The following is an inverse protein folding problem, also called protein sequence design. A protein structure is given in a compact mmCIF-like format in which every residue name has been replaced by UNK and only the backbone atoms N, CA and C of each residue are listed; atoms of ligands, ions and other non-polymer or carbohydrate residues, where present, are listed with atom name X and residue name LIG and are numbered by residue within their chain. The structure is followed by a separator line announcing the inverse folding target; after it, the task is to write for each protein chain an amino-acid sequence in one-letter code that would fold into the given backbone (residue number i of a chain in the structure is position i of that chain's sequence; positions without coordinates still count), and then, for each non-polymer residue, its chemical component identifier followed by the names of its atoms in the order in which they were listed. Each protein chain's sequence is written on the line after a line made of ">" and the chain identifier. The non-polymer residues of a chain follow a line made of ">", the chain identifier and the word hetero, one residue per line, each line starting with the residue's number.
data_IF_755208652083
#
_entry.id   IF_755208652083
#
_cell.length_a   1.000
_cell.length_b   1.000
_cell.length_c   1.000
_cell.angle_alpha   90.00
_cell.angle_beta   90.00
_cell.angle_gamma   90.00
#
_symmetry.space_group_name_H-M   'P 1'
#
loop_
_entity.id
_entity.type
_entity.pdbx_description
1 polymer ?
#
# COMPACT_ATOMS: atom_id res chain seq x y z
N UNK A 1 20.28 0.03 -10.87
CA UNK A 1 20.39 -1.39 -10.48
C UNK A 1 20.74 -1.71 -8.69
N UNK A 2 22.11 -1.21 -8.19
CA UNK A 2 22.76 -1.27 -7.40
C UNK A 2 21.77 -0.97 -5.60
N UNK A 3 20.99 -0.36 -5.59
CA UNK A 3 20.00 0.18 -4.35
C UNK A 3 19.21 -0.66 -3.66
N UNK A 4 18.30 -1.35 -4.66
CA UNK A 4 17.36 -2.32 -4.73
C UNK A 4 17.76 -3.59 -3.91
N UNK A 5 18.71 -3.96 -4.39
CA UNK A 5 19.49 -5.30 -3.94
C UNK A 5 19.93 -5.01 -2.59
N UNK A 6 20.43 -3.63 -2.50
CA UNK A 6 20.83 -3.59 -1.08
C UNK A 6 19.44 -3.38 0.50
N UNK A 7 18.70 -2.80 -0.49
CA UNK A 7 17.49 -3.22 0.52
C UNK A 7 16.71 -4.10 1.09
N UNK A 8 16.36 -5.10 0.27
CA UNK A 8 16.44 -6.27 -0.46
C UNK A 8 17.35 -7.13 0.69
N UNK A 9 18.93 -7.14 0.53
CA UNK A 9 19.91 -7.71 1.26
C UNK A 9 19.50 -7.49 2.79
N UNK A 10 19.15 -6.37 3.60
CA UNK A 10 19.37 -5.83 4.92
C UNK A 10 18.16 -6.76 5.59
N UNK A 11 16.61 -6.90 4.81
CA UNK A 11 15.54 -7.02 5.39
C UNK A 11 16.00 -8.42 5.49
N UNK A 12 16.31 -9.18 4.74
CA UNK A 12 16.80 -10.71 5.00
C UNK A 12 17.69 -10.71 6.36
N UNK A 13 19.20 -9.87 6.25
CA UNK A 13 19.64 -9.91 7.59
C UNK A 13 19.21 -9.83 8.85
N UNK A 14 17.94 -8.68 8.78
CA UNK A 14 17.26 -8.61 10.06
C UNK A 14 16.80 -9.55 10.40
N UNK A 15 16.31 -10.31 9.90
CA UNK A 15 15.34 -12.01 10.09
C UNK A 15 16.72 -12.41 10.18
N UNK A 16 17.84 -12.60 9.89
CA UNK A 16 18.98 -13.85 10.16
C UNK A 16 19.24 -13.63 11.45
N UNK A 17 19.03 -12.25 11.91
CA UNK A 17 19.75 -11.51 13.71
C UNK A 17 19.00 -11.63 14.71
N UNK A 18 17.60 -11.74 14.08
CA UNK A 18 16.35 -11.80 15.44
C UNK A 18 15.10 -12.64 14.75
N UNK A 19 15.43 -14.20 14.00
CA UNK A 19 14.58 -14.68 13.40
C UNK A 19 12.94 -14.80 14.24
N UNK A 20 12.81 -14.53 15.27
CA UNK A 20 11.66 -14.74 16.60
C UNK A 20 11.06 -13.42 16.83
N UNK A 21 11.20 -12.50 16.32
CA UNK A 21 10.61 -11.00 16.78
C UNK A 21 9.48 -10.92 15.68
N UNK A 22 8.49 -10.86 16.02
CA UNK A 22 7.36 -10.72 14.87
C UNK A 22 7.10 -9.14 14.32
N UNK A 23 7.86 -8.21 15.04
CA UNK A 23 8.23 -6.89 14.52
C UNK A 23 9.24 -7.13 13.65
N UNK A 24 10.12 -7.58 13.75
CA UNK A 24 10.89 -7.74 12.76
C UNK A 24 10.66 -8.59 11.45
N UNK A 25 9.89 -9.61 11.62
CA UNK A 25 9.42 -10.41 10.56
C UNK A 25 8.14 -9.96 9.85
N UNK A 26 7.60 -8.47 10.26
CA UNK A 26 6.51 -7.53 9.72
C UNK A 26 6.79 -6.85 8.94
N UNK A 27 7.94 -6.22 9.19
CA UNK A 27 8.86 -5.02 8.63
C UNK A 27 9.92 -5.59 7.47
N UNK A 28 10.42 -6.94 7.85
CA UNK A 28 10.95 -7.76 6.55
C UNK A 28 10.01 -7.89 5.30
N UNK A 29 9.07 -8.15 5.78
CA UNK A 29 7.91 -8.60 4.66
C UNK A 29 7.64 -7.33 4.09
N UNK A 30 6.87 -6.84 4.55
CA UNK A 30 6.69 -5.32 3.99
C UNK A 30 8.02 -4.52 2.81
N UNK A 31 9.02 -5.13 3.16
CA UNK A 31 10.11 -4.54 2.44
C UNK A 31 10.18 -5.34 1.50
N UNK A 32 10.55 -6.72 1.72
CA UNK A 32 10.67 -7.86 0.69
C UNK A 32 9.41 -7.70 -0.40
N UNK A 33 8.02 -7.21 0.05
CA UNK A 33 6.63 -7.30 -1.09
C UNK A 33 7.53 -6.19 -1.99
N UNK A 34 7.73 -5.13 -1.29
CA UNK A 34 8.31 -3.54 -2.36
C UNK A 34 9.34 -4.32 -3.46
N UNK A 35 10.21 -4.72 -2.52
CA UNK A 35 11.79 -5.08 -3.68
C UNK A 35 10.79 -6.47 -4.61
N UNK A 36 9.90 -7.01 -4.20
CA UNK A 36 9.37 -8.25 -5.67
C UNK A 36 9.35 -9.65 -5.11
N UNK A 37 10.36 -9.88 -3.17
CA UNK A 37 10.08 -11.28 -2.82
C UNK A 37 8.87 -11.10 -2.14
N UNK A 38 7.95 -11.28 -3.13
CA UNK A 38 6.14 -11.94 -2.84
C UNK A 38 5.96 -12.97 -1.78
N UNK A 39 6.97 -14.04 -1.95
CA UNK A 39 6.91 -15.38 -1.47
C UNK A 39 7.76 -15.51 0.14
N UNK A 40 8.75 -15.10 0.19
CA UNK A 40 9.44 -14.10 1.60
C UNK A 40 8.30 -13.23 2.39
N UNK A 41 7.80 -12.38 1.41
CA UNK A 41 6.88 -12.02 1.98
C UNK A 41 6.37 -12.12 3.04
N UNK A 42 5.12 -12.91 2.22
CA UNK A 42 4.07 -13.74 2.85
C UNK A 42 4.55 -14.68 3.79
N UNK A 43 5.98 -15.30 3.97
CA UNK A 43 6.05 -16.33 4.59
C UNK A 43 6.29 -15.80 6.10
N UNK A 44 7.03 -14.36 5.89
CA UNK A 44 7.28 -13.39 7.18
C UNK A 44 6.15 -13.08 7.65
N UNK A 45 5.07 -12.57 7.36
CA UNK A 45 3.89 -12.30 7.41
C UNK A 45 3.27 -13.00 8.57
N UNK A 46 3.07 -14.36 8.04
CA UNK A 46 2.19 -15.01 8.78
C UNK A 46 3.08 -15.40 10.00
N UNK A 47 4.68 -15.73 9.85
CA UNK A 47 4.72 -15.99 11.18
C UNK A 47 5.32 -15.01 12.20
N UNK A 48 5.07 -13.14 11.40
CA UNK A 48 4.64 -12.72 12.50
C UNK A 48 3.68 -12.73 13.26
N UNK A 49 2.53 -12.63 12.50
CA UNK A 49 0.89 -12.94 13.02
C UNK A 49 1.12 -14.50 14.03
N UNK A 50 1.70 -15.25 13.60
CA UNK A 50 1.70 -16.74 14.58
C UNK A 50 2.29 -16.26 15.69
N UNK A 51 3.52 -15.80 15.83
CA UNK A 51 4.19 -15.39 17.12
C UNK A 51 3.84 -14.31 17.72
N UNK A 52 3.17 -13.28 17.34
CA UNK A 52 2.22 -12.51 18.04
C UNK A 52 0.51 -12.22 17.87
N UNK A 53 -0.28 -12.94 18.13
CA UNK A 53 -1.72 -13.34 17.61
C UNK A 53 -2.72 -11.88 18.31
N UNK A 54 -2.04 -11.37 19.05
CA UNK A 54 -2.86 -10.40 19.60
C UNK A 54 -1.81 -8.82 19.13
N UNK A 55 -1.31 -8.71 17.47
CA UNK A 55 -0.81 -8.05 17.43
C UNK A 55 -0.75 -6.25 17.52
N UNK A 56 0.12 -5.04 17.44
CA UNK A 56 -0.13 -3.94 17.02
C UNK A 56 -0.98 -3.61 16.17
N UNK A 57 -2.07 -2.84 15.80
CA UNK A 57 -2.50 -2.86 14.41
C UNK A 57 -1.64 -2.45 13.36
N UNK A 58 -0.64 -1.74 13.20
CA UNK A 58 0.17 -1.50 11.50
C UNK A 58 0.79 -3.18 11.69
N UNK A 59 0.93 -4.32 11.95
CA UNK A 59 1.02 -5.28 11.58
C UNK A 59 -0.32 -5.25 10.34
N UNK A 60 -1.08 -5.38 10.87
CA UNK A 60 -2.34 -5.64 9.69
C UNK A 60 -2.03 -4.67 8.47
N UNK A 61 -1.09 -3.59 8.45
CA UNK A 61 -0.89 -2.85 7.34
C UNK A 61 -0.22 -3.06 7.03
N UNK A 62 1.07 -3.83 7.08
CA UNK A 62 2.12 -4.46 6.55
C UNK A 62 1.71 -5.90 5.86
N UNK A 63 1.04 -6.12 6.85
CA UNK A 63 -0.14 -7.90 6.12
C UNK A 63 -0.57 -7.44 5.00
N UNK A 64 -1.46 -6.69 5.28
CA UNK A 64 -2.32 -6.30 4.02
C UNK A 64 -1.50 -6.06 2.64
N UNK A 65 -0.29 -5.05 2.86
CA UNK A 65 0.23 -4.67 1.43
C UNK A 65 1.17 -5.59 1.10
N UNK A 66 1.79 -6.58 1.99
CA UNK A 66 2.19 -7.71 1.45
C UNK A 66 1.89 -9.17 1.08
N UNK A 67 0.58 -9.36 1.47
CA UNK A 67 0.02 -10.53 0.61
C UNK A 67 -0.96 -9.92 -0.33
N UNK A 68 -1.28 -8.21 -0.95
CA UNK A 68 -1.59 -7.95 -1.59
C UNK A 68 -0.91 -7.87 -3.06
N UNK A 69 0.39 -7.33 -2.34
CA UNK A 69 1.41 -7.86 -3.56
C UNK A 69 2.11 -9.18 -4.06
N UNK A 70 1.80 -9.95 -3.22
CA UNK A 70 2.25 -11.43 -3.39
C UNK A 70 0.79 -12.13 -4.07
N UNK A 71 -0.33 -11.12 -4.31
CA UNK A 71 -1.27 -12.14 -5.05
C UNK A 71 -2.24 -12.72 -4.29
N UNK A 72 -2.05 -12.61 -2.69
CA UNK A 72 -2.78 -13.49 -1.90
C UNK A 72 -3.90 -12.28 -1.36
N UNK A 73 -4.65 -12.12 -2.38
CA UNK A 73 -5.74 -11.42 -1.80
C UNK A 73 -6.95 -11.38 -1.08
N UNK A 74 -7.20 -12.55 -0.78
CA UNK A 74 -7.99 -12.94 0.12
C UNK A 74 -7.31 -12.64 1.64
N UNK A 75 -6.40 -13.50 1.56
CA UNK A 75 -5.39 -13.00 3.06
C UNK A 75 -4.86 -11.92 3.23
N UNK A 76 -5.51 -10.71 2.37
CA UNK A 76 -4.78 -9.22 2.29
C UNK A 76 -6.24 -8.56 3.36
N UNK A 77 -7.74 -9.12 2.61
CA UNK A 77 -8.61 -8.84 3.09
C UNK A 77 -9.24 -9.39 4.55
N UNK A 78 -8.44 -10.15 4.83
CA UNK A 78 -8.55 -10.52 6.77
C UNK A 78 -8.06 -9.84 7.51
N UNK A 79 -7.13 -9.07 7.21
CA UNK A 79 -6.72 -7.94 7.44
C UNK A 79 -7.38 -6.23 7.27
N UNK A 80 -7.92 -6.26 6.07
CA UNK A 80 -8.99 -5.39 5.98
C UNK A 80 -9.58 -4.56 7.37
N UNK A 81 -10.17 -5.34 8.10
CA UNK A 81 -11.00 -4.70 8.99
C UNK A 81 -10.35 -4.17 9.85
N UNK A 82 -9.34 -3.92 10.34
CA UNK A 82 -8.46 -3.07 11.40
C UNK A 82 -7.94 -2.23 10.68
N UNK A 83 -7.94 -1.93 9.31
CA UNK A 83 -7.66 -0.19 8.39
C UNK A 83 -8.40 0.59 8.88
N UNK A 84 -9.52 0.52 9.12
CA UNK A 84 -10.79 1.70 9.82
C UNK A 84 -10.13 2.21 11.09
N UNK A 85 -9.99 1.91 12.21
CA UNK A 85 -9.16 1.82 12.99
C UNK A 85 -7.82 3.12 13.02
N UNK A 86 -7.22 2.86 11.98
CA UNK A 86 -5.83 3.26 12.01
C UNK A 86 -6.41 4.74 11.73
N UNK A 87 -7.58 5.20 10.86
CA UNK A 87 -7.37 6.67 10.13
C UNK A 87 -6.00 7.06 9.32
N UNK A 88 -5.43 5.61 8.39
CA UNK A 88 -4.43 6.16 7.50
C UNK A 88 -4.89 5.53 6.28
N UNK A 89 -4.58 6.68 5.42
CA UNK A 89 -5.01 6.69 3.88
C UNK A 89 -4.79 5.48 3.06
N UNK A 90 -3.58 5.41 3.24
CA UNK A 90 -2.80 4.57 2.22
C UNK A 90 -3.40 3.00 2.36
N UNK A 91 -3.29 2.30 4.00
CA UNK A 91 -3.52 0.87 3.50
C UNK A 91 -5.72 1.15 2.90
N UNK A 92 -6.41 1.56 2.76
CA UNK A 92 -7.63 1.62 2.08
C UNK A 92 -7.36 2.08 0.82
N UNK A 93 -6.25 2.27 0.03
CA UNK A 93 -5.93 1.89 -1.02
C UNK A 93 -5.30 0.83 -1.43
N UNK A 94 -4.48 0.30 -0.37
CA UNK A 94 -4.10 -1.18 -0.67
C UNK A 94 -5.37 -2.27 -0.41
N UNK A 95 -6.13 -1.99 0.27
CA UNK A 95 -7.49 -2.56 0.10
C UNK A 95 -8.43 -2.85 -0.61
N UNK A 96 -8.64 -1.64 -1.23
CA UNK A 96 -9.51 -1.14 -2.35
C UNK A 96 -8.88 -1.93 -3.78
N UNK A 97 -7.63 -1.81 -3.76
CA UNK A 97 -6.73 -2.96 -4.65
C UNK A 97 -7.26 -4.47 -4.90
N UNK A 98 -6.70 -5.18 -3.30
CA UNK A 98 -7.36 -6.33 -3.11
C UNK A 98 -8.37 -6.72 -3.20
N UNK A 99 -9.34 -5.64 -2.61
CA UNK A 99 -10.77 -6.13 -2.94
C UNK A 99 -11.37 -6.00 -4.69
N UNK A 100 -10.45 -5.12 -5.70
CA UNK A 100 -10.82 -5.34 -7.57
C UNK A 100 -10.80 -6.23 -7.40
N UNK A 101 -9.48 -6.94 -7.12
CA UNK A 101 -8.63 -8.33 -7.62
C UNK A 101 -9.43 -9.52 -7.07
N UNK A 102 -10.38 -9.62 -5.93
CA UNK A 102 -11.24 -10.26 -5.69
C UNK A 102 -12.39 -10.37 -6.06
N UNK A 103 -12.54 -9.39 -7.02
CA UNK A 103 -14.07 -8.97 -7.88
C UNK A 103 -15.27 -8.34 -6.80
N UNK A 104 -14.89 -7.76 -5.79
CA UNK A 104 -15.71 -7.00 -4.72
C UNK A 104 -15.91 -5.73 -5.06
N UNK A 105 -16.53 -5.04 -6.08
CA UNK A 105 -16.47 -3.77 -6.76
C UNK A 105 -16.99 -3.14 -5.96
N UNK A 106 -18.37 -3.10 -4.91
CA UNK A 106 -19.00 -2.47 -4.30
C UNK A 106 -18.13 -2.25 -2.82
N UNK A 107 -17.82 -3.02 -2.00
CA UNK A 107 -16.46 -2.96 -1.11
C UNK A 107 -14.92 -2.20 -1.85
N UNK A 108 -14.98 -2.26 -2.92
CA UNK A 108 -13.69 -1.55 -3.70
C UNK A 108 -14.12 0.30 -3.33
N UNK A 109 -14.79 0.31 -3.93
CA UNK A 109 -15.77 1.61 -3.73
C UNK A 109 -15.99 2.18 -2.51
N UNK A 110 -16.46 1.45 -1.59
CA UNK A 110 -16.41 2.14 -0.19
C UNK A 110 -14.91 2.63 0.29
N UNK A 111 -14.00 1.37 0.21
CA UNK A 111 -12.79 1.70 0.53
C UNK A 111 -12.15 2.82 -0.10
N UNK A 112 -12.62 3.45 -1.06
CA UNK A 112 -11.74 4.43 -2.29
C UNK A 112 -12.47 5.37 -1.93
N UNK A 113 -13.13 6.16 -1.12
CA UNK A 113 -14.20 6.62 -0.77
C UNK A 113 -13.75 7.08 0.59
N UNK A 114 -13.45 6.54 1.26
CA UNK A 114 -12.85 6.45 2.62
C UNK A 114 -11.51 6.58 2.23
N UNK A 115 -10.75 6.35 1.38
CA UNK A 115 -9.05 6.59 1.21
C UNK A 115 -9.46 8.41 1.03
N UNK A 116 -10.04 8.47 -0.33
CA UNK A 116 -10.46 9.87 -0.71
C UNK A 116 -10.52 10.74 0.53
N UNK A 117 -11.50 10.54 1.33
CA UNK A 117 -12.45 11.04 2.55
C UNK A 117 -10.95 11.77 3.37
N UNK A 118 -10.38 10.99 4.20
CA UNK A 118 -8.91 10.84 4.21
C UNK A 118 -7.90 11.71 4.23
N UNK A 119 -7.46 11.74 2.93
CA UNK A 119 -6.40 12.55 2.28
C UNK A 119 -7.36 14.05 2.70
N UNK A 120 -8.40 14.44 1.96
CA UNK A 120 -9.03 15.43 2.08
C UNK A 120 -9.24 15.84 3.22
N UNK A 121 -9.16 15.25 4.06
CA UNK A 121 -9.54 15.66 5.48
C UNK A 121 -8.10 16.21 6.50
N UNK A 122 -7.11 15.73 5.50
CA UNK A 122 -5.69 15.57 6.15
C UNK A 122 -5.10 16.71 4.98
N UNK A 123 -5.75 17.36 3.99
CA UNK A 123 -4.88 17.78 2.80
C UNK A 123 -4.67 19.46 3.51
N UNK A 124 -3.38 19.28 2.95
CA UNK A 124 -2.25 21.01 3.35
C UNK A 124 -2.67 22.30 2.27
N UNK A 125 -2.29 21.55 1.14
CA UNK A 125 -2.44 22.02 -0.34
C UNK A 125 -3.67 23.07 -0.56
N UNK A 126 -3.45 23.75 -1.41
CA UNK A 126 -4.34 25.04 -1.58
C UNK A 126 -5.75 24.62 -2.10
N UNK A 127 -5.66 23.30 -2.07
CA UNK A 127 -6.87 22.91 -3.31
C UNK A 127 -6.90 21.20 -3.18
N UNK A 128 -7.89 20.51 -2.48
CA UNK A 128 -7.77 19.32 -2.89
C UNK A 128 -8.77 18.49 -3.76
N UNK A 129 -8.05 17.87 -4.49
CA UNK A 129 -8.81 17.31 -5.90
C UNK A 129 -8.44 15.77 -6.23
N UNK A 130 -9.20 14.68 -7.16
CA UNK A 130 -8.37 13.41 -7.16
C UNK A 130 -7.55 13.19 -7.65
N UNK A 131 -6.89 14.43 -8.75
CA UNK A 131 -5.40 14.21 -8.87
C UNK A 131 -4.34 14.19 -8.15
N UNK A 132 -4.57 15.54 -7.28
CA UNK A 132 -3.80 15.28 -6.28
C UNK A 132 -3.45 14.11 -5.18
N UNK A 133 -4.76 13.69 -4.94
CA UNK A 133 -4.76 12.50 -3.52
C UNK A 133 -3.81 11.32 -4.49
N UNK A 134 -4.05 11.24 -6.22
CA UNK A 134 -3.29 10.01 -7.43
C UNK A 134 -1.89 10.39 -6.63
N UNK A 135 -1.52 11.40 -7.27
CA UNK A 135 0.06 12.04 -6.58
C UNK A 135 0.58 12.27 -5.32
N UNK A 136 -0.37 12.38 -4.67
CA UNK A 136 0.66 11.72 -3.31
C UNK A 136 0.74 10.44 -3.16
N UNK A 137 -0.34 10.01 -3.57
CA UNK A 137 -0.35 8.15 -3.68
C UNK A 137 0.94 7.58 -4.19
N UNK A 138 1.01 8.01 -5.26
CA UNK A 138 2.69 7.84 -5.88
C UNK A 138 3.97 8.33 -5.27
N UNK A 139 3.56 9.34 -4.91
CA UNK A 139 4.62 9.55 -4.03
C UNK A 139 5.13 8.88 -3.15
N UNK A 140 4.39 8.12 -2.13
CA UNK A 140 4.45 7.44 -1.30
C UNK A 140 4.50 5.94 -1.72
N UNK A 141 4.12 5.75 -2.51
CA UNK A 141 4.05 4.07 -2.46
C UNK A 141 5.96 3.48 -3.01
N UNK A 142 6.18 2.49 -2.73
CA UNK A 142 7.72 2.66 -2.15
C UNK A 142 8.00 1.07 -3.27
N UNK A 143 7.04 0.40 -3.74
CA UNK A 143 6.97 -0.41 -4.57
C UNK A 143 7.74 -0.56 -5.57
N UNK A 144 8.86 -0.92 -5.72
CA UNK A 144 10.09 -1.00 -6.72
C UNK A 144 9.71 -1.68 -7.59
N UNK A 145 8.89 -2.65 -8.52
CA UNK A 145 8.58 -3.34 -9.74
C UNK A 145 7.76 -2.56 -10.21
N UNK A 146 8.46 -1.86 -11.15
CA UNK A 146 7.63 -0.83 -11.79
C UNK A 146 6.22 -1.58 -12.57
N UNK A 147 6.06 -3.02 -12.81
CA UNK A 147 4.93 -2.97 -13.67
C UNK A 147 3.74 -3.37 -12.02
N UNK A 148 4.35 -3.50 -11.46
CA UNK A 148 2.95 -4.39 -9.78
C UNK A 148 3.06 -2.36 -9.85
N UNK A 149 3.65 -1.76 -9.30
CA UNK A 149 3.33 -0.30 -8.83
C UNK A 149 2.08 0.42 -9.97
N UNK A 150 2.76 0.35 -11.19
CA UNK A 150 1.77 0.89 -12.54
C UNK A 150 0.41 0.12 -12.56
N UNK A 151 0.18 -1.46 -12.12
CA UNK A 151 -0.72 -1.65 -11.64
C UNK A 151 -1.58 -1.86 -11.33
N UNK A 152 -1.09 -1.24 -9.51
CA UNK A 152 -1.94 -0.93 -8.39
C UNK A 152 -2.29 0.69 -8.97
N UNK A 153 -1.36 1.59 -8.84
CA UNK A 153 -2.23 3.01 -9.58
C UNK A 153 -3.17 3.22 -9.94
N UNK A 154 -2.82 2.46 -11.26
CA UNK A 154 -4.23 2.35 -12.46
C UNK A 154 -5.25 1.75 -11.75
N UNK A 155 -5.06 0.68 -10.96
CA UNK A 155 -6.55 0.39 -10.71
C UNK A 155 -7.18 1.70 -9.99
N UNK A 156 -6.31 2.33 -8.92
CA UNK A 156 -7.38 3.29 -7.90
C UNK A 156 -7.40 4.42 -9.02
N UNK A 157 -6.74 4.48 -9.88
CA UNK A 157 -6.92 5.58 -10.85
C UNK A 157 -8.53 4.94 -11.42
N UNK A 158 -8.98 3.88 -11.76
CA UNK A 158 -10.29 3.77 -11.85
C UNK A 158 -10.97 3.61 -11.21
N UNK A 159 -11.16 3.16 -10.36
CA UNK A 159 -12.36 3.34 -9.17
C UNK A 159 -12.68 4.93 -8.88
N UNK A 160 -11.48 6.14 -8.77
CA UNK A 160 -11.74 7.00 -8.45
C UNK A 160 -12.16 7.82 -9.93
N UNK A 161 -12.10 7.22 -10.69
CA UNK A 161 -12.38 8.15 -12.01
C UNK A 161 -14.46 7.89 -12.24
N UNK A 162 -14.30 6.40 -11.63
CA UNK A 162 -16.18 5.66 -11.51
C UNK A 162 -16.42 6.62 -10.30
N UNK A 163 -16.12 6.85 -9.30
CA UNK A 163 -16.27 7.58 -8.52
C UNK A 163 -16.85 8.89 -7.95
N UNK A 164 -15.83 9.50 -9.01
CA UNK A 164 -15.67 11.27 -9.11
C UNK A 164 -16.18 11.56 -10.44
N UNK A 165 -16.53 10.85 -11.20
CA UNK A 165 -16.50 11.13 -12.22
C UNK A 165 -15.15 12.43 -13.18
N UNK A 166 -13.99 12.05 -12.88
CA UNK A 166 -12.35 12.58 -13.16
C UNK A 166 -11.96 11.74 -14.21
N UNK A 167 -11.85 12.57 -15.28
CA UNK A 167 -11.36 11.75 -16.29
C UNK A 167 -10.09 10.96 -15.97
N UNK A 168 -9.97 9.70 -16.11
CA UNK A 168 -8.93 8.39 -16.30
C UNK A 168 -7.48 8.69 -16.42
N UNK A 169 -7.79 9.66 -17.91
CA UNK A 169 -6.32 10.06 -18.06
C UNK A 169 -5.61 11.26 -17.46
N UNK A 170 -6.50 12.15 -16.48
CA UNK A 170 -5.71 13.03 -15.93
C UNK A 170 -5.42 12.22 -14.63
N UNK A 171 -5.91 10.96 -13.72
CA UNK A 171 -4.95 10.66 -12.75
C UNK A 171 -4.77 9.03 -13.07
N UNK A 172 -4.19 8.64 -14.33
CA UNK A 172 -2.76 7.97 -14.49
C UNK A 172 -1.76 8.26 -14.17
N UNK A 173 -1.01 7.56 -13.72
CA UNK A 173 0.33 8.29 -13.48
C UNK A 173 1.40 8.60 -14.62
N UNK A 174 1.76 9.76 -14.96
CA UNK A 174 2.64 10.49 -15.89
C UNK A 174 3.86 10.07 -15.99
N UNK A 175 4.78 9.39 -16.73
CA UNK A 175 5.94 8.79 -17.32
C UNK A 175 7.38 10.39 -16.39
N UNK A 176 6.98 11.42 -16.11
CA UNK A 176 7.84 12.66 -16.39
C UNK A 176 8.17 13.22 -14.72
N UNK A 177 9.62 12.74 -14.28
CA UNK A 177 10.26 13.30 -13.28
C UNK A 177 9.73 13.31 -11.78
N UNK A 178 10.39 12.87 -10.82
CA UNK A 178 10.61 12.76 -9.76
C UNK A 178 10.94 13.42 -9.08
N UNK A 179 11.98 14.59 -9.74
CA UNK A 179 12.65 15.53 -9.46
C UNK A 179 12.27 16.86 -9.47
N UNK A 180 11.27 17.20 -9.70
CA UNK A 180 11.02 18.74 -8.99
C UNK A 180 9.29 18.66 -8.32
N UNK A 181 8.90 17.30 -7.48
CA UNK A 181 7.32 17.70 -7.01
C UNK A 181 7.92 17.98 -5.72
N UNK A 182 7.44 19.14 -5.34
CA UNK A 182 7.03 19.50 -3.70
C UNK A 182 6.36 18.43 -3.10
N UNK A 183 6.76 18.11 -2.06
CA UNK A 183 6.10 16.97 -1.13
C UNK A 183 4.66 17.27 -1.29
N UNK A 184 3.58 16.84 -0.99
CA UNK A 184 2.31 17.10 -0.75
C UNK A 184 2.21 16.14 0.24
N UNK A 185 2.57 17.49 1.50
CA UNK A 185 2.34 17.44 3.06
C UNK A 185 0.84 17.20 3.02
N UNK A 186 0.54 15.70 3.71
CA UNK A 186 -0.19 15.20 4.57
C UNK A 186 0.29 14.50 5.98
N UNK A 187 -0.24 15.15 7.13
CA UNK A 187 -0.11 14.36 8.31
C UNK A 187 -0.57 12.84 8.34
N UNK A 188 0.32 12.24 8.97
CA UNK A 188 0.01 11.20 9.01
C UNK A 188 -0.45 10.63 9.98
#
# INVERSE_FOLDING_TARGET
>A
MGLYTQGEKEFRRAVELDPYDPAVLISASEGLACYGDGNAAVTYAERAFHLHPATPDFFHFFGLQAFAMAGAYERALDHGSALWSFGLAEPLAWNAFALTKSARHDEAHTSTIAFLKIVETRWEGACFSPVAAMQWLDQITLVSDRHRREEFLTCLAKLISEITGCPLQRLLPTPHNRHETQLLKIYI
#
